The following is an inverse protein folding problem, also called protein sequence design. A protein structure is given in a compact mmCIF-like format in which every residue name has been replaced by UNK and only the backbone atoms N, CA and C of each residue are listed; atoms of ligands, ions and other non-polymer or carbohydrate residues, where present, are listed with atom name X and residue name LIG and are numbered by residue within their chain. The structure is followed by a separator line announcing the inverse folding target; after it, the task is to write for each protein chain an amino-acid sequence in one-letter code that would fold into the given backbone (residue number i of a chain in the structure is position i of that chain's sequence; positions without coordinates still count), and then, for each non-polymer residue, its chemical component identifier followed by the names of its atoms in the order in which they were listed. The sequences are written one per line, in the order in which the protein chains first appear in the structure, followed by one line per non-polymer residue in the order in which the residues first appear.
data_IF_587445171390
#
_entry.id   IF_587445171390
#
_cell.length_a   1.000
_cell.length_b   1.000
_cell.length_c   1.000
_cell.angle_alpha   90.00
_cell.angle_beta   90.00
_cell.angle_gamma   90.00
#
_symmetry.space_group_name_H-M   'P 1'
#
loop_
_entity.id
_entity.type
_entity.pdbx_description
1 polymer ?
#
# COMPACT_ATOMS: atom_id res chain seq x y z
N UNK A 1 61.74 -11.67 13.45
CA UNK A 1 60.59 -11.94 14.16
C UNK A 1 60.00 -11.37 15.24
N UNK A 2 59.10 -10.73 15.26
CA UNK A 2 57.49 -10.42 16.55
C UNK A 2 56.82 -9.64 15.73
N UNK A 3 55.32 -10.40 15.53
CA UNK A 3 54.25 -10.41 14.69
C UNK A 3 53.44 -9.39 15.49
N UNK A 4 52.84 -8.23 15.64
CA UNK A 4 51.68 -7.81 16.64
C UNK A 4 50.44 -8.34 15.34
N UNK A 5 49.58 -8.62 16.20
CA UNK A 5 48.08 -8.83 14.90
C UNK A 5 47.35 -7.78 14.80
N UNK A 6 46.99 -7.82 14.08
CA UNK A 6 45.74 -7.14 13.18
C UNK A 6 44.57 -7.12 13.92
N UNK A 7 44.13 -6.28 14.68
CA UNK A 7 42.86 -6.24 15.65
C UNK A 7 41.89 -6.16 14.29
N UNK A 8 41.41 -6.78 13.88
CA UNK A 8 40.02 -6.78 13.24
C UNK A 8 39.13 -6.35 14.18
N UNK A 9 38.43 -5.18 13.76
CA UNK A 9 37.54 -4.86 14.30
C UNK A 9 36.28 -5.08 13.00
N UNK A 10 35.58 -6.39 13.08
CA UNK A 10 34.08 -6.54 12.70
C UNK A 10 33.18 -5.12 12.95
N UNK A 11 33.27 -4.09 12.39
CA UNK A 11 32.15 -2.92 12.00
C UNK A 11 30.85 -3.94 11.61
N UNK A 12 30.14 -4.28 12.81
CA UNK A 12 28.78 -4.54 12.65
C UNK A 12 27.91 -3.53 11.58
N UNK A 13 28.01 -3.59 10.15
CA UNK A 13 26.87 -3.05 9.78
C UNK A 13 25.90 -3.29 10.00
N UNK A 14 25.01 -2.38 10.90
CA UNK A 14 23.93 -2.03 10.84
C UNK A 14 23.25 -1.73 9.71
N UNK A 15 23.09 -2.23 9.04
CA UNK A 15 22.40 -0.79 7.70
C UNK A 15 21.03 -0.52 8.32
N UNK A 16 20.92 0.68 8.07
CA UNK A 16 20.24 1.43 8.33
C UNK A 16 18.69 1.10 7.43
N UNK A 17 17.92 0.35 7.96
CA UNK A 17 16.66 -0.02 7.39
C UNK A 17 16.16 1.29 6.89
N UNK A 18 16.45 1.85 6.19
CA UNK A 18 16.30 2.84 5.68
C UNK A 18 14.50 3.00 5.20
N UNK A 19 14.31 3.41 6.86
CA UNK A 19 12.47 3.62 6.26
C UNK A 19 12.23 4.70 4.89
N UNK A 20 11.65 3.90 4.18
CA UNK A 20 11.46 4.28 2.49
C UNK A 20 10.39 5.36 2.41
N UNK A 21 10.04 6.52 2.78
CA UNK A 21 9.11 7.95 2.59
C UNK A 21 8.65 7.47 1.40
N UNK A 22 7.40 6.89 0.87
CA UNK A 22 6.70 7.38 -0.14
C UNK A 22 5.66 9.02 0.26
N UNK A 23 6.02 9.89 -0.88
CA UNK A 23 5.51 11.39 -1.01
C UNK A 23 4.30 10.92 -1.66
N UNK A 24 2.79 11.26 -1.02
CA UNK A 24 2.07 11.46 -2.34
C UNK A 24 1.66 13.11 -2.34
N UNK A 25 1.51 13.45 -3.42
CA UNK A 25 0.64 14.90 -3.54
C UNK A 25 -0.97 14.93 -3.96
N UNK A 26 -1.44 15.63 -2.85
CA UNK A 26 -2.62 15.80 -2.48
C UNK A 26 -3.48 16.33 -3.50
N UNK A 27 -3.77 15.77 -4.73
CA UNK A 27 -4.33 16.34 -5.64
C UNK A 27 -5.94 16.14 -5.54
N UNK A 28 -7.10 16.28 -6.72
CA UNK A 28 -8.14 16.09 -6.79
C UNK A 28 -8.70 14.74 -7.01
N UNK A 29 -7.84 13.69 -7.77
CA UNK A 29 -8.09 12.64 -8.08
C UNK A 29 -7.84 11.49 -6.71
N UNK A 30 -8.62 10.37 -6.66
CA UNK A 30 -8.33 9.27 -6.06
C UNK A 30 -7.02 8.75 -6.49
N UNK A 31 -6.28 8.37 -5.25
CA UNK A 31 -4.85 7.63 -5.32
C UNK A 31 -5.06 6.30 -4.60
N UNK A 32 -4.11 5.27 -5.03
CA UNK A 32 -4.17 3.94 -4.86
C UNK A 32 -2.32 3.99 -3.40
N UNK A 33 -2.55 3.38 -2.63
CA UNK A 33 -1.49 2.97 -1.51
C UNK A 33 -0.77 1.90 -1.57
N UNK A 34 -1.72 1.42 -1.15
CA UNK A 34 -1.37 -0.17 -0.71
C UNK A 34 -3.09 -1.11 -0.65
N UNK A 35 -2.48 -1.98 -0.61
CA UNK A 35 -3.11 -3.66 0.08
C UNK A 35 -2.56 -3.65 1.34
N UNK A 36 -3.63 -4.17 2.17
CA UNK A 36 -2.84 -5.40 3.43
C UNK A 36 -4.11 -6.37 3.72
N UNK A 37 -3.64 -7.18 3.85
CA UNK A 37 -4.67 -8.28 4.10
C UNK A 37 -4.64 -7.97 5.65
N UNK A 38 -6.24 -7.71 6.19
CA UNK A 38 -6.78 -7.75 7.57
C UNK A 38 -8.39 -9.02 7.66
N UNK A 39 -7.48 -10.09 8.29
CA UNK A 39 -8.46 -11.12 8.61
C UNK A 39 -8.99 -11.70 7.36
N UNK A 40 -7.74 -12.04 6.54
CA UNK A 40 -8.67 -12.70 4.84
C UNK A 40 -9.61 -11.77 4.47
N UNK A 41 -9.45 -10.43 4.27
CA UNK A 41 -10.02 -9.06 3.50
C UNK A 41 -8.40 -8.29 2.94
N UNK A 42 -8.96 -7.95 1.76
CA UNK A 42 -8.19 -7.25 1.87
C UNK A 42 -8.54 -5.64 2.07
N UNK A 43 -7.33 -4.92 3.02
CA UNK A 43 -8.09 -3.48 3.03
C UNK A 43 -7.37 -2.14 2.40
N UNK A 44 -7.17 -1.92 1.36
CA UNK A 44 -6.64 -0.93 0.57
C UNK A 44 -6.77 0.50 0.98
N UNK A 45 -5.71 0.98 1.51
CA UNK A 45 -5.59 2.57 1.74
C UNK A 45 -5.37 3.30 0.28
N UNK A 46 -6.78 4.13 0.43
CA UNK A 46 -6.33 4.86 -0.82
C UNK A 46 -6.59 6.48 -0.56
N UNK A 47 -5.80 7.41 -1.14
CA UNK A 47 -6.30 8.70 -0.50
C UNK A 47 -7.41 9.38 -1.72
N UNK A 48 -8.25 9.74 -0.71
CA UNK A 48 -9.85 9.83 -1.55
C UNK A 48 -9.69 11.74 -1.47
N UNK A 49 -10.58 12.71 -2.22
CA UNK A 49 -10.69 13.81 -1.54
C UNK A 49 -11.31 14.10 -0.28
N UNK A 50 -11.43 14.94 0.52
CA UNK A 50 -12.04 14.86 1.21
C UNK A 50 -13.52 15.21 1.20
N UNK A 51 -14.73 14.96 1.72
CA UNK A 51 -15.89 15.24 1.84
C UNK A 51 -16.96 14.01 1.68
N UNK A 52 -18.19 14.27 2.18
CA UNK A 52 -19.12 13.03 2.04
C UNK A 52 -19.61 12.05 0.60
N UNK A 53 -18.55 12.14 -0.63
CA UNK A 53 -18.76 11.22 -1.62
C UNK A 53 -18.51 9.78 -1.49
N UNK A 54 -19.52 9.15 -1.63
CA UNK A 54 -18.99 7.84 -1.71
C UNK A 54 -18.82 7.63 -3.34
N UNK A 55 -17.39 6.35 -3.05
CA UNK A 55 -16.66 5.92 -4.43
C UNK A 55 -16.64 4.10 -4.56
N UNK A 56 -16.84 4.18 -5.57
CA UNK A 56 -17.10 2.62 -5.95
C UNK A 56 -15.41 2.70 -6.42
N UNK A 57 -15.15 1.29 -5.81
CA UNK A 57 -13.51 1.20 -6.21
C UNK A 57 -13.63 -0.32 -7.31
N UNK A 58 -12.57 -0.38 -7.82
CA UNK A 58 -12.55 -2.03 -8.43
C UNK A 58 -11.12 -2.11 -8.46
N UNK A 59 -10.98 -3.37 -7.80
CA UNK A 59 -9.68 -3.94 -7.31
C UNK A 59 -8.88 -4.61 -8.71
N UNK A 60 -8.49 -4.77 -8.96
CA UNK A 60 -7.68 -5.07 -10.29
C UNK A 60 -6.17 -5.77 -10.50
N UNK A 61 -6.09 -7.27 -10.93
CA UNK A 61 -4.77 -7.57 -11.17
C UNK A 61 -3.64 -7.10 -12.16
N UNK A 62 -2.54 -7.35 -12.56
CA UNK A 62 -1.42 -6.98 -12.98
C UNK A 62 -1.98 -6.95 -14.68
N UNK A 63 -2.64 -7.78 -15.19
CA UNK A 63 -3.25 -7.87 -16.18
C UNK A 63 -4.87 -7.06 -16.67
N UNK A 64 -4.98 -6.36 -15.34
CA UNK A 64 -6.36 -5.48 -15.63
C UNK A 64 -7.19 -6.26 -15.09
N UNK A 65 -7.60 -7.52 -14.93
CA UNK A 65 -8.84 -8.25 -14.80
C UNK A 65 -9.30 -7.42 -13.19
N UNK A 66 -10.30 -7.26 -13.30
CA UNK A 66 -11.68 -6.95 -12.34
C UNK A 66 -11.35 -8.12 -11.04
N UNK A 67 -11.27 -7.94 -9.76
CA UNK A 67 -11.39 -8.88 -8.51
C UNK A 67 -12.21 -8.74 -7.58
N UNK A 68 -12.38 -7.71 -7.88
CA UNK A 68 -13.84 -7.74 -6.66
C UNK A 68 -14.10 -5.70 -6.95
N UNK A 69 -15.13 -5.28 -6.09
CA UNK A 69 -15.85 -3.77 -6.14
C UNK A 69 -16.08 -3.46 -4.47
N UNK A 70 -15.36 -2.46 -3.58
CA UNK A 70 -15.83 -1.84 -2.57
C UNK A 70 -16.71 -0.87 -2.92
N UNK A 71 -17.14 0.08 -1.94
CA UNK A 71 -17.56 1.13 -1.43
C UNK A 71 -17.16 1.72 -0.40
N UNK A 72 -16.42 3.35 -0.33
CA UNK A 72 -15.89 3.68 0.18
C UNK A 72 -16.01 4.88 0.25
N UNK A 73 -15.88 5.67 1.53
CA UNK A 73 -16.03 6.85 2.09
C UNK A 73 -14.48 7.94 2.18
N UNK A 74 -14.57 9.09 2.35
CA UNK A 74 -13.41 9.50 2.48
C UNK A 74 -12.38 8.89 4.03
N UNK A 75 -11.27 8.71 4.10
CA UNK A 75 -10.87 8.58 4.84
C UNK A 75 -10.80 7.36 5.61
N UNK A 76 -11.49 6.25 4.87
CA UNK A 76 -11.56 5.05 5.09
C UNK A 76 -11.12 4.35 4.07
N UNK A 77 -10.48 3.25 4.61
CA UNK A 77 -9.79 2.20 3.70
C UNK A 77 -10.85 1.59 3.04
N UNK A 78 -10.67 1.18 1.85
CA UNK A 78 -11.72 0.07 1.00
C UNK A 78 -11.34 -1.33 1.63
N UNK A 79 -12.82 -1.53 1.67
CA UNK A 79 -12.74 -3.88 2.05
C UNK A 79 -13.05 -4.30 0.94
N UNK A 80 -12.55 -5.15 0.12
CA UNK A 80 -12.55 -6.09 -0.42
C UNK A 80 -12.69 -7.39 0.59
N UNK A 81 -14.00 -7.48 0.28
CA UNK A 81 -14.59 -9.23 1.14
C UNK A 81 -14.03 -10.45 0.60
N UNK A 82 -13.58 -11.24 0.82
CA UNK A 82 -13.29 -12.88 0.32
C UNK A 82 -11.93 -12.63 -0.90
N UNK A 83 -11.15 -11.29 -1.14
CA UNK A 83 -10.16 -11.29 -1.73
C UNK A 83 -8.79 -11.39 -0.93
N UNK A 84 -8.02 -11.90 -1.73
CA UNK A 84 -6.44 -11.77 -0.84
C UNK A 84 -5.92 -10.52 -1.64
N UNK A 85 -5.36 -9.54 -0.43
CA UNK A 85 -4.36 -8.26 -0.61
C UNK A 85 -3.46 -8.65 -1.94
N UNK A 86 -2.50 -9.82 -2.11
CA UNK A 86 -1.50 -10.41 -2.64
C UNK A 86 -1.88 -10.27 -3.88
N UNK A 87 -3.11 -10.41 -4.37
CA UNK A 87 -3.80 -10.16 -5.74
C UNK A 87 -4.21 -9.32 -6.46
N UNK A 88 -3.76 -8.09 -5.76
CA UNK A 88 -4.54 -6.58 -6.18
C UNK A 88 -3.07 -5.89 -6.46
N UNK A 89 -3.04 -5.77 -7.48
CA UNK A 89 -1.53 -4.62 -7.98
C UNK A 89 -2.23 -3.45 -7.66
N UNK A 90 -3.40 -3.01 -8.72
CA UNK A 90 -4.33 -1.69 -8.26
C UNK A 90 -5.78 -1.90 -7.75
N UNK A 91 -5.87 -0.41 -7.38
CA UNK A 91 -7.62 -0.16 -7.39
C UNK A 91 -8.01 1.20 -8.00
N UNK A 92 -8.78 0.88 -8.73
CA UNK A 92 -9.59 2.49 -9.66
C UNK A 92 -10.70 2.48 -8.99
N UNK A 93 -11.32 3.64 -8.62
CA UNK A 93 -12.50 4.32 -7.97
C UNK A 93 -12.58 5.51 -8.43
N UNK A 94 -14.14 5.58 -8.57
CA UNK A 94 -15.34 6.64 -9.05
C UNK A 94 -15.92 6.65 -8.31
N UNK A 95 -16.53 8.23 -8.00
CA UNK A 95 -17.82 8.50 -7.51
C UNK A 95 -18.54 7.70 -8.13
N UNK A 96 -19.89 7.21 -6.80
CA UNK A 96 -21.10 6.65 -7.00
C UNK A 96 -21.81 7.90 -7.45
N UNK A 97 -22.69 7.21 -8.45
CA UNK A 97 -24.07 8.42 -8.71
C UNK A 97 -24.71 8.07 -8.06
#
# INVERSE_FOLDING_TARGET
MKSCAAALIIAALASPAGSETITFEADSAVRFVRCVDLMGMASCELIIPAGEALYSCIALDEAGTPLGVAQVFSGLPAMFQQLDATLIDHVTCQKAR
#
